data_IF_196906008803
#
_entry.id   IF_196906008803
#
_cell.length_a   1.000
_cell.length_b   1.000
_cell.length_c   1.000
_cell.angle_alpha   90.00
_cell.angle_beta   90.00
_cell.angle_gamma   90.00
#
_symmetry.space_group_name_H-M   'P 1'
#
loop_
_entity.id
_entity.type
_entity.pdbx_description
1 polymer ?
#
# COMPACT_ATOMS: atom_id res chain seq x y z
N UNK A 1 -1.28 11.34 5.72
CA UNK A 1 -1.78 9.91 5.15
C UNK A 1 -3.48 9.61 6.44
N UNK A 2 -4.68 10.10 5.79
CA UNK A 2 -5.50 9.33 7.20
C UNK A 2 -5.99 8.01 7.29
N UNK A 3 -5.78 7.39 6.61
CA UNK A 3 -5.58 6.02 6.38
C UNK A 3 -4.76 5.34 7.29
N UNK A 4 -3.42 5.61 7.75
CA UNK A 4 -2.65 5.18 8.58
C UNK A 4 -2.89 5.01 9.65
N UNK A 5 -4.06 5.20 11.06
CA UNK A 5 -4.37 5.02 12.46
C UNK A 5 -5.19 3.61 12.09
N UNK A 6 -6.05 3.96 10.81
CA UNK A 6 -6.99 2.43 10.21
C UNK A 6 -6.39 1.13 9.96
N UNK A 7 -5.57 1.51 8.84
CA UNK A 7 -4.95 0.43 8.45
C UNK A 7 -3.84 -0.52 9.48
N UNK A 8 -3.27 0.61 10.27
CA UNK A 8 -2.33 0.12 11.76
C UNK A 8 -3.03 -1.10 12.90
N UNK A 9 -4.35 -0.17 12.72
CA UNK A 9 -5.66 -0.84 13.63
C UNK A 9 -5.94 -2.24 12.88
N UNK A 10 -5.75 -2.51 12.10
CA UNK A 10 -6.21 -3.58 11.09
C UNK A 10 -5.48 -4.33 11.34
N UNK A 11 -4.27 -3.80 10.78
CA UNK A 11 -3.31 -4.90 10.92
C UNK A 11 -2.91 -5.37 12.32
N UNK A 12 -3.12 -4.78 13.67
CA UNK A 12 -2.45 -5.42 14.70
C UNK A 12 -3.95 -6.21 14.87
N UNK A 13 -5.22 -5.93 14.83
CA UNK A 13 -6.51 -7.01 15.02
C UNK A 13 -6.11 -8.43 14.05
N UNK A 14 -5.16 -8.20 12.95
CA UNK A 14 -5.43 -9.56 12.16
C UNK A 14 -4.12 -10.15 12.57
N UNK A 15 -3.29 -9.65 12.85
CA UNK A 15 -1.29 -10.23 13.02
C UNK A 15 -0.90 -10.25 14.42
N UNK A 16 -1.59 -9.66 15.27
CA UNK A 16 -1.60 -9.17 16.72
C UNK A 16 0.03 -8.47 17.24
N UNK A 17 0.23 -7.74 18.14
CA UNK A 17 1.19 -6.75 18.79
C UNK A 17 2.26 -6.96 17.82
N UNK A 18 2.45 -8.82 18.00
CA UNK A 18 3.85 -9.14 18.19
C UNK A 18 4.43 -8.88 16.57
N UNK A 19 4.00 -8.88 15.51
CA UNK A 19 4.27 -8.26 14.24
C UNK A 19 3.88 -7.31 13.73
N UNK A 20 3.19 -6.19 14.51
CA UNK A 20 2.82 -5.16 13.71
C UNK A 20 4.30 -3.57 13.66
N UNK A 21 5.20 -3.58 14.04
CA UNK A 21 5.91 -2.94 13.91
C UNK A 21 6.80 -3.33 12.71
N UNK A 22 7.25 -4.74 12.16
CA UNK A 22 7.59 -5.25 11.42
C UNK A 22 6.54 -5.55 9.60
N UNK A 23 5.53 -5.55 9.84
CA UNK A 23 4.56 -4.98 9.01
C UNK A 23 4.28 -4.19 8.59
N UNK A 24 4.44 -3.13 9.97
CA UNK A 24 4.19 -1.44 9.81
C UNK A 24 5.37 -1.08 8.94
N UNK A 25 6.52 -1.35 9.62
CA UNK A 25 8.05 -1.01 8.49
C UNK A 25 8.13 -1.54 7.05
N UNK A 26 7.36 -2.57 6.62
CA UNK A 26 7.35 -2.95 5.16
C UNK A 26 5.97 -2.13 4.66
N UNK A 27 5.05 -2.31 5.51
CA UNK A 27 3.84 -0.89 4.88
C UNK A 27 4.55 0.72 3.99
N UNK A 28 5.32 1.19 5.35
CA UNK A 28 5.95 2.13 5.47
C UNK A 28 7.42 2.04 4.21
N UNK A 29 7.97 0.90 4.15
CA UNK A 29 9.01 1.36 3.54
C UNK A 29 8.64 0.96 1.43
N UNK A 30 7.55 0.20 1.34
CA UNK A 30 7.15 -0.19 0.06
C UNK A 30 6.46 1.06 -0.12
N UNK A 31 5.62 1.94 0.64
CA UNK A 31 5.37 3.04 0.47
C UNK A 31 6.57 4.67 -0.19
N UNK A 32 7.30 4.30 0.63
CA UNK A 32 8.81 5.24 0.66
C UNK A 32 9.11 4.73 -1.46
N UNK A 33 9.27 3.69 -1.31
CA UNK A 33 9.15 2.65 -3.11
C UNK A 33 8.44 3.45 -3.80
N UNK A 34 7.24 3.50 -3.44
CA UNK A 34 6.31 3.91 -4.71
C UNK A 34 6.19 5.21 -4.92
N UNK A 35 6.33 5.76 -3.72
CA UNK A 35 6.67 7.67 -3.61
C UNK A 35 7.26 7.71 -4.89
N UNK A 36 8.78 7.47 -4.24
CA UNK A 36 10.03 7.75 -5.13
C UNK A 36 9.81 7.06 -6.66
N UNK A 37 9.17 5.91 -6.80
CA UNK A 37 9.34 5.36 -8.30
C UNK A 37 8.19 6.23 -9.56
N UNK A 38 7.07 6.59 -8.37
CA UNK A 38 5.70 7.45 -8.85
C UNK A 38 6.41 9.06 -9.36
N UNK A 39 7.19 9.89 -8.76
CA UNK A 39 7.90 10.80 -8.86
C UNK A 39 9.31 10.85 -9.64
N UNK A 40 9.79 9.89 -9.66
CA UNK A 40 10.69 9.79 -10.46
C UNK A 40 10.39 9.67 -12.23
N UNK A 41 9.62 8.13 -12.27
CA UNK A 41 8.60 8.48 -13.34
C UNK A 41 7.87 9.61 -14.20
N UNK A 42 7.57 9.86 -13.33
CA UNK A 42 6.55 11.64 -13.53
C UNK A 42 7.54 12.24 -14.56
N UNK A 43 8.63 12.41 -13.62
CA UNK A 43 9.76 13.21 -14.28
C UNK A 43 9.72 12.37 -15.38
N UNK A 44 10.45 11.46 -15.78
CA UNK A 44 11.00 10.85 -16.55
C UNK A 44 9.95 10.71 -17.91
N UNK A 45 8.18 10.38 -17.77
CA UNK A 45 7.12 10.49 -18.68
C UNK A 45 7.01 12.22 -18.99
N UNK A 46 7.20 13.55 -18.42
CA UNK A 46 7.18 14.42 -18.82
C UNK A 46 8.85 14.97 -19.73
N UNK A 47 10.06 14.76 -19.44
CA UNK A 47 10.79 14.35 -20.15
C UNK A 47 10.46 14.26 -21.74
N UNK A 48 10.12 13.00 -21.87
CA UNK A 48 9.68 12.11 -23.08
C UNK A 48 8.22 13.07 -23.72
N UNK A 49 7.32 13.26 -23.17
CA UNK A 49 6.05 13.51 -23.77
C UNK A 49 5.66 15.12 -23.54
N UNK A 50 6.52 15.50 -22.90
CA UNK A 50 6.23 17.18 -22.91
C UNK A 50 4.58 17.42 -22.07
N UNK A 51 4.30 16.40 -21.39
CA UNK A 51 3.10 16.29 -20.50
C UNK A 51 3.12 14.93 -19.25
N UNK A 52 2.04 15.26 -18.42
CA UNK A 52 1.94 14.66 -17.23
C UNK A 52 1.00 13.55 -17.73
N UNK A 53 -0.30 14.21 -18.49
CA UNK A 53 -1.55 13.63 -18.86
C UNK A 53 -1.15 11.87 -18.79
N UNK A 54 -0.33 10.76 -19.27
CA UNK A 54 0.05 9.64 -19.32
C UNK A 54 0.57 9.03 -18.04
N UNK A 55 1.48 9.82 -16.77
CA UNK A 55 1.35 9.11 -15.90
C UNK A 55 -0.11 9.60 -15.03
N UNK A 56 -0.74 10.63 -15.30
CA UNK A 56 -1.98 10.74 -14.52
C UNK A 56 -3.25 9.43 -14.70
N UNK A 57 -3.46 9.12 -16.27
CA UNK A 57 -4.12 8.16 -15.98
C UNK A 57 -3.48 6.76 -15.89
N UNK A 58 -2.11 6.56 -15.88
CA UNK A 58 -1.37 5.28 -14.59
C UNK A 58 -1.90 5.34 -13.71
N UNK A 59 -1.89 6.30 -12.85
CA UNK A 59 -2.34 6.48 -11.20
C UNK A 59 -4.13 6.08 -11.27
N UNK A 60 -4.83 6.41 -12.15
CA UNK A 60 -5.79 5.88 -12.68
C UNK A 60 -6.34 4.23 -12.39
N UNK A 61 -5.60 3.68 -13.62
CA UNK A 61 -5.19 1.91 -13.64
C UNK A 61 -4.36 1.73 -12.64
N UNK A 62 -3.35 2.16 -11.91
CA UNK A 62 -2.81 1.54 -10.77
C UNK A 62 -4.11 1.87 -9.38
N UNK A 63 -5.08 2.81 -8.86
CA UNK A 63 -6.02 2.73 -8.31
C UNK A 63 -6.74 2.22 -8.48
N UNK A 64 -7.37 1.44 -9.80
CA UNK A 64 -8.69 0.29 -9.88
C UNK A 64 -7.81 -0.67 -9.47
N UNK A 65 -6.50 -1.01 -10.00
CA UNK A 65 -5.97 -2.31 -9.57
C UNK A 65 -5.79 -2.66 -8.18
N UNK A 66 -5.49 -1.25 -7.65
CA UNK A 66 -5.56 -1.84 -5.74
C UNK A 66 -7.12 -1.59 -5.42
N UNK A 67 -7.65 -1.46 -6.15
CA UNK A 67 -8.91 -1.45 -5.65
C UNK A 67 -9.55 -3.15 -5.52
N UNK A 68 -9.73 -3.55 -6.62
CA UNK A 68 -9.57 -5.04 -6.75
C UNK A 68 -8.60 -5.73 -6.17
N UNK A 69 -7.32 -5.89 -6.17
CA UNK A 69 -6.90 -6.26 -4.98
C UNK A 69 -7.18 -6.67 -3.52
N UNK A 70 -7.85 -5.28 -3.08
CA UNK A 70 -8.34 -5.26 -1.66
C UNK A 70 -9.49 -6.05 -1.21
N UNK A 71 -10.33 -6.15 -2.43
CA UNK A 71 -11.41 -7.30 -2.49
C UNK A 71 -11.71 -8.49 -1.56
N UNK A 72 -10.49 -9.33 -2.04
CA UNK A 72 -10.22 -10.54 -1.08
C UNK A 72 -9.84 -10.90 0.18
N UNK A 73 -9.59 -9.08 0.32
CA UNK A 73 -8.91 -9.35 1.85
C UNK A 73 -9.24 -9.67 2.95
N UNK A 74 -9.86 -10.92 3.85
CA UNK A 74 -9.98 -11.33 5.14
C UNK A 74 -9.37 -10.50 6.42
N UNK A 75 -10.57 -9.40 7.02
CA UNK A 75 -9.89 -8.86 8.19
C UNK A 75 -10.07 -9.49 9.55
N UNK A 76 -10.55 -10.53 9.55
CA UNK A 76 -10.95 -11.93 10.62
C UNK A 76 -9.35 -11.97 11.27
N UNK A 77 -9.46 -12.12 12.77
CA UNK A 77 -8.05 -11.92 13.63
C UNK A 77 -7.48 -13.78 13.04
N UNK A 78 -6.28 -13.91 12.64
CA UNK A 78 -6.19 -14.99 12.80
C UNK A 78 -5.56 -15.72 13.89
N UNK A 79 -6.46 -17.06 13.95
CA UNK A 79 -6.12 -17.93 15.31
C UNK A 79 -4.92 -17.94 15.41
N UNK A 80 -4.35 -18.04 16.36
CA UNK A 80 -3.22 -18.06 17.00
C UNK A 80 -3.21 -19.34 17.43
N UNK A 81 -2.67 -20.25 16.95
CA UNK A 81 -2.76 -21.66 17.32
C UNK A 81 -1.98 -21.55 18.55
N UNK A 82 -2.92 -21.86 19.98
CA UNK A 82 -2.53 -22.04 21.48
C UNK A 82 -1.99 -23.23 20.78
N UNK A 83 -0.68 -23.05 21.31
CA UNK A 83 0.17 -24.48 21.45
C UNK A 83 -0.38 -24.83 22.45
N UNK A 84 -1.13 -26.02 22.40
CA UNK A 84 -0.96 -27.17 23.57
C UNK A 84 -0.08 -28.08 24.47
#
# INVERSE_FOLDING_TARGET
>A
MGTVPLTSGLVRQIFGARYLSTLYGLVFFTHQVGSFLGAWAGGRIYDYYGSYEPIWWSTVVLAFVAALIHLPINDKPLRVATAS
#
